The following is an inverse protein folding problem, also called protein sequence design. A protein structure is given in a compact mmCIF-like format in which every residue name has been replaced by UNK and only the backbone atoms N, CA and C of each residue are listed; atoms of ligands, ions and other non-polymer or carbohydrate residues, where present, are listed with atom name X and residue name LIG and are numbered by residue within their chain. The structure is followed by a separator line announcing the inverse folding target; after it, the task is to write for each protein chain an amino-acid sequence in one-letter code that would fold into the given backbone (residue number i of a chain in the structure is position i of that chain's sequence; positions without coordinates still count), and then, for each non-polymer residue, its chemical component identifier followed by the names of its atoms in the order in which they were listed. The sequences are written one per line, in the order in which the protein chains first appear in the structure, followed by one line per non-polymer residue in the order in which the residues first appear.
data_IF_682319685767
#
_entry.id   IF_682319685767
#
_cell.length_a   1.000
_cell.length_b   1.000
_cell.length_c   1.000
_cell.angle_alpha   90.00
_cell.angle_beta   90.00
_cell.angle_gamma   90.00
#
_symmetry.space_group_name_H-M   'P 1'
#
loop_
_entity.id
_entity.type
_entity.pdbx_description
1 polymer ?
#
# COMPACT_ATOMS: atom_id res chain seq x y z
N UNK A 1 -8.18 7.22 9.80
CA UNK A 1 -8.91 8.53 8.62
C UNK A 1 -10.03 8.63 8.79
N UNK A 2 -10.86 10.28 9.09
CA UNK A 2 -12.44 10.28 8.71
C UNK A 2 -12.87 9.67 7.76
N UNK A 3 -13.65 8.65 7.28
CA UNK A 3 -14.36 8.71 6.33
C UNK A 3 -14.16 9.69 4.91
N UNK A 4 -14.37 10.70 4.91
CA UNK A 4 -14.39 11.70 4.49
C UNK A 4 -12.89 12.10 3.59
N UNK A 5 -11.89 11.80 3.99
CA UNK A 5 -10.75 12.34 3.73
C UNK A 5 -10.15 10.70 2.62
N UNK A 6 -10.73 9.81 2.00
CA UNK A 6 -10.73 8.44 1.69
C UNK A 6 -10.51 8.73 0.36
N UNK A 7 -10.64 9.82 -0.14
CA UNK A 7 -10.65 9.99 -2.25
C UNK A 7 -9.19 9.63 -2.55
N UNK A 8 -9.33 8.54 -2.82
CA UNK A 8 -8.12 7.85 -3.52
C UNK A 8 -8.20 8.03 -5.20
N UNK A 9 -7.46 9.24 -5.06
CA UNK A 9 -7.56 9.88 -6.62
C UNK A 9 -6.46 9.43 -7.20
N UNK A 10 -6.03 9.40 -8.38
CA UNK A 10 -4.46 9.10 -9.14
C UNK A 10 -3.34 8.02 -8.27
N UNK A 11 -4.05 7.62 -7.03
CA UNK A 11 -3.03 6.84 -6.42
C UNK A 11 -3.00 5.04 -7.08
N UNK A 12 -2.08 4.74 -7.43
CA UNK A 12 -2.23 3.16 -7.50
C UNK A 12 -2.45 2.31 -7.12
N UNK A 13 -1.74 2.73 -5.56
CA UNK A 13 -1.90 1.27 -4.76
C UNK A 13 -2.06 2.42 -3.34
N UNK A 14 -2.44 1.43 -2.24
CA UNK A 14 -2.09 1.92 -0.81
C UNK A 14 -2.12 0.60 0.17
N UNK A 15 -0.73 0.66 0.74
CA UNK A 15 -0.32 -0.45 1.57
C UNK A 15 -0.79 -0.54 2.45
N UNK A 16 -1.53 -1.35 4.22
CA UNK A 16 -1.90 -1.54 5.22
C UNK A 16 -0.14 -2.15 5.32
N UNK A 17 0.84 -1.40 5.80
CA UNK A 17 1.49 -2.22 6.47
C UNK A 17 1.39 -3.01 8.22
N UNK A 18 0.69 -2.35 8.65
CA UNK A 18 0.26 -3.43 10.42
C UNK A 18 -1.11 -3.39 10.16
N UNK A 19 -1.67 -4.46 9.83
CA UNK A 19 -3.45 -4.55 10.14
C UNK A 19 -4.12 -4.03 11.28
N UNK A 20 -4.15 -3.29 11.61
CA UNK A 20 -3.86 -2.03 13.26
C UNK A 20 -4.46 -0.73 12.90
N UNK A 21 -5.38 0.12 13.10
CA UNK A 21 -5.42 1.45 13.16
C UNK A 21 -4.51 2.31 14.27
N UNK A 22 -4.44 3.16 13.59
CA UNK A 22 -3.43 4.68 14.37
C UNK A 22 -3.76 4.30 15.63
N UNK A 23 -3.29 4.29 17.05
CA UNK A 23 -3.28 4.79 18.44
C UNK A 23 -4.22 5.87 18.25
N UNK A 24 -5.16 5.94 18.98
CA UNK A 24 -5.72 7.77 19.66
C UNK A 24 -4.70 8.02 20.28
N UNK A 25 -5.26 9.49 20.28
CA UNK A 25 -4.01 10.67 20.15
C UNK A 25 -3.06 10.34 21.63
N UNK A 26 -4.29 10.34 22.80
CA UNK A 26 -3.75 9.69 24.15
C UNK A 26 -2.77 9.04 24.47
N UNK A 27 -2.68 7.59 23.15
CA UNK A 27 -2.28 6.35 24.11
C UNK A 27 -0.83 6.49 23.57
N UNK A 28 -1.01 7.55 22.08
CA UNK A 28 0.83 7.52 21.53
C UNK A 28 2.07 7.50 22.57
N UNK A 29 2.46 8.76 23.35
CA UNK A 29 3.21 8.72 24.01
C UNK A 29 3.03 7.72 25.34
N UNK A 30 2.09 6.62 25.37
CA UNK A 30 2.05 5.80 26.64
C UNK A 30 3.32 4.61 25.86
N UNK A 31 4.49 4.48 26.71
CA UNK A 31 5.16 3.41 26.38
C UNK A 31 4.84 1.82 25.90
N UNK A 32 4.05 1.64 27.16
CA UNK A 32 3.28 0.20 26.66
C UNK A 32 2.54 -0.24 26.00
N UNK A 33 1.49 0.95 25.78
CA UNK A 33 0.36 0.76 24.63
C UNK A 33 1.43 0.85 23.19
N UNK A 34 1.88 1.84 22.89
CA UNK A 34 3.23 1.68 21.29
C UNK A 34 3.63 0.25 21.41
N UNK A 35 4.55 0.05 22.27
CA UNK A 35 5.11 -1.77 22.66
C UNK A 35 4.37 -2.76 22.24
N UNK A 36 3.11 -2.75 22.73
CA UNK A 36 2.15 -3.83 22.75
C UNK A 36 1.17 -4.00 21.06
N UNK A 37 1.12 -2.47 20.39
CA UNK A 37 0.66 -2.92 19.29
C UNK A 37 1.85 -3.01 18.33
N UNK A 38 3.37 -2.52 18.33
CA UNK A 38 4.10 -3.34 17.67
C UNK A 38 4.30 -4.56 17.49
N UNK A 39 4.46 -5.33 19.04
CA UNK A 39 4.56 -6.66 18.88
C UNK A 39 3.13 -7.90 18.74
N UNK A 40 2.60 -7.08 18.90
CA UNK A 40 1.34 -7.33 18.52
C UNK A 40 0.84 -7.53 16.85
N UNK A 41 1.24 -6.24 16.08
CA UNK A 41 1.00 -6.01 14.87
C UNK A 41 2.10 -5.48 14.23
N UNK A 42 3.05 -6.64 13.98
CA UNK A 42 4.05 -6.46 13.21
C UNK A 42 3.89 -5.92 11.63
N UNK A 43 5.26 -5.49 11.51
CA UNK A 43 4.54 -5.41 9.88
C UNK A 43 4.36 -7.30 8.74
N UNK A 44 3.56 -6.53 8.25
CA UNK A 44 3.25 -7.82 7.48
C UNK A 44 4.31 -7.82 6.33
N UNK A 45 5.08 -9.16 6.20
CA UNK A 45 5.56 -9.59 5.33
C UNK A 45 5.44 -9.92 4.18
N UNK A 46 4.49 -9.92 3.63
CA UNK A 46 3.36 -10.53 2.39
C UNK A 46 3.26 -9.01 1.47
N UNK A 47 2.36 -8.11 2.73
CA UNK A 47 2.40 -6.80 2.52
C UNK A 47 3.72 -5.89 1.71
N UNK A 48 5.10 -6.48 2.38
CA UNK A 48 6.24 -5.72 1.89
C UNK A 48 6.72 -6.48 0.31
N UNK A 49 6.46 -7.74 0.48
CA UNK A 49 6.73 -8.62 -0.84
C UNK A 49 5.86 -8.01 -1.68
N UNK A 50 4.57 -8.04 -2.13
CA UNK A 50 4.14 -7.78 -3.21
C UNK A 50 4.41 -6.09 -3.54
N UNK A 51 4.72 -4.93 -2.36
CA UNK A 51 5.28 -3.91 -2.77
C UNK A 51 6.38 -4.04 -3.50
N UNK A 52 7.19 -4.80 -3.41
CA UNK A 52 8.23 -4.80 -4.26
C UNK A 52 7.80 -5.63 -5.40
N UNK A 53 7.40 -6.64 -5.51
CA UNK A 53 6.80 -6.92 -6.96
C UNK A 53 6.05 -6.39 -8.19
N UNK A 54 5.52 -5.27 -7.14
CA UNK A 54 4.35 -4.37 -8.11
C UNK A 54 5.35 -3.29 -8.52
N UNK A 55 6.69 -2.80 -7.87
CA UNK A 55 7.78 -1.89 -8.11
C UNK A 55 8.67 -2.74 -9.57
N UNK A 56 9.22 -3.93 -8.75
CA UNK A 56 9.63 -4.65 -10.22
C UNK A 56 8.79 -4.69 -11.69
N UNK A 57 7.92 -5.02 -11.06
CA UNK A 57 7.02 -5.11 -12.69
C UNK A 57 6.83 -4.09 -13.27
N UNK A 58 6.50 -2.70 -12.36
CA UNK A 58 6.27 -1.43 -13.02
C UNK A 58 7.47 -1.00 -13.88
N UNK A 59 8.90 -1.12 -13.05
CA UNK A 59 10.38 -0.75 -13.50
C UNK A 59 10.49 -1.07 -14.86
N UNK A 60 9.64 -2.55 -14.89
CA UNK A 60 9.93 -3.57 -15.93
C UNK A 60 9.19 -3.52 -17.36
N UNK A 61 8.08 -2.88 -16.96
CA UNK A 61 6.86 -2.49 -18.09
C UNK A 61 7.18 -1.78 -19.06
N UNK A 62 6.80 -2.00 -20.07
CA UNK A 62 6.79 -0.97 -21.38
C UNK A 62 5.42 -0.48 -21.20
N UNK A 63 5.54 0.71 -20.73
CA UNK A 63 4.70 1.95 -20.52
C UNK A 63 3.41 2.00 -21.94
N UNK A 64 4.62 2.48 -23.18
CA UNK A 64 3.93 2.42 -24.48
C UNK A 64 4.66 1.58 -25.66
N UNK A 65 3.28 0.57 -25.75
CA UNK A 65 3.53 -0.03 -27.03
C UNK A 65 1.99 -0.25 -27.71
N UNK A 66 2.12 0.83 -29.68
CA UNK A 66 1.06 0.97 -29.88
C UNK A 66 1.00 -0.54 -30.36
N UNK A 67 1.77 -1.01 -30.98
CA UNK A 67 1.70 -2.58 -31.95
C UNK A 67 1.13 -3.85 -31.20
N UNK A 68 1.95 -3.29 -29.88
CA UNK A 68 1.38 -4.36 -28.51
C UNK A 68 -0.45 -4.26 -28.33
N UNK A 69 -0.17 -2.94 -28.24
CA UNK A 69 -1.57 -2.47 -27.91
C UNK A 69 -2.83 -3.03 -29.08
N UNK A 70 -2.99 -2.67 -30.14
CA UNK A 70 -3.94 -3.21 -31.23
C UNK A 70 -3.74 -4.72 -31.69
N UNK A 71 -2.63 -5.36 -31.33
CA UNK A 71 -3.08 -7.19 -30.98
C UNK A 71 -3.76 -7.40 -30.14
N UNK A 72 -3.62 -6.60 -28.54
CA UNK A 72 -4.25 -6.24 -27.36
C UNK A 72 -5.95 -6.13 -27.83
N UNK A 73 -5.97 -5.45 -28.47
CA UNK A 73 -7.26 -4.25 -29.05
C UNK A 73 -7.50 -3.50 -27.90
N UNK A 74 -6.50 -3.07 -27.02
CA UNK A 74 -6.52 -2.32 -25.42
C UNK A 74 -4.92 -1.51 -25.88
N UNK A 75 -5.16 0.18 -25.14
CA UNK A 75 -4.40 0.56 -24.99
C UNK A 75 -4.17 0.47 -23.12
N UNK A 76 -5.10 -0.16 -22.66
CA UNK A 76 -4.90 -0.16 -21.33
C UNK A 76 -4.14 -2.34 -20.79
#
# INVERSE_FOLDING_TARGET
MSPEDCRLTAVDNVYLLRHTKRLPFEKRNVYDEMRYQRDAYPIDPDVALKFVENIETFVNAVYCNPDAALVRGSFV
#
